data_IF_455910458713
#
_entry.id   IF_455910458713
#
_cell.length_a   1.000
_cell.length_b   1.000
_cell.length_c   1.000
_cell.angle_alpha   90.00
_cell.angle_beta   90.00
_cell.angle_gamma   90.00
#
_symmetry.space_group_name_H-M   'P 1'
#
loop_
_entity.id
_entity.type
_entity.pdbx_description
1 polymer ?
#
# COMPACT_ATOMS: atom_id res chain seq x y z
N UNK A 1 -6.93 -2.35 9.28
CA UNK A 1 -5.67 -1.74 9.00
C UNK A 1 -5.48 -2.56 7.95
N UNK A 2 -4.51 -2.53 6.56
CA UNK A 2 -4.34 -3.09 5.27
C UNK A 2 -2.56 -2.75 5.08
N UNK A 3 -2.06 -3.66 4.01
CA UNK A 3 -0.91 -3.55 3.58
C UNK A 3 -0.46 -3.01 2.33
N UNK A 4 0.23 -2.36 2.40
CA UNK A 4 0.85 -1.71 0.84
C UNK A 4 2.46 -1.16 0.64
N UNK A 5 3.10 -1.83 -0.20
CA UNK A 5 4.42 -1.98 -0.36
C UNK A 5 4.56 -1.05 -1.81
N UNK A 6 5.50 -0.09 -1.59
CA UNK A 6 5.80 0.40 -3.14
C UNK A 6 7.66 0.68 -3.18
N UNK A 7 7.70 0.47 -4.74
CA UNK A 7 9.04 1.11 -5.18
C UNK A 7 9.03 1.55 -6.24
N UNK A 8 10.10 2.74 -6.33
CA UNK A 8 10.52 3.40 -7.91
C UNK A 8 11.79 2.48 -8.03
N UNK A 9 11.08 2.14 -9.64
CA UNK A 9 12.26 1.27 -10.46
C UNK A 9 13.70 2.35 -10.59
N UNK A 10 14.73 1.67 -10.73
CA UNK A 10 15.86 2.28 -11.27
C UNK A 10 15.41 3.07 -12.19
N UNK A 11 16.40 4.45 -12.70
CA UNK A 11 16.36 5.18 -13.63
C UNK A 11 17.20 4.42 -14.83
N UNK A 12 18.02 3.69 -14.78
CA UNK A 12 18.37 2.78 -15.96
C UNK A 12 17.55 1.68 -16.51
N UNK A 13 16.60 1.59 -15.75
CA UNK A 13 15.34 0.25 -16.35
C UNK A 13 14.81 1.08 -17.48
N UNK A 14 14.56 -0.28 -18.54
CA UNK A 14 14.06 0.35 -19.82
C UNK A 14 12.96 1.55 -19.88
N UNK A 15 11.85 1.08 -18.49
CA UNK A 15 11.06 1.73 -18.18
C UNK A 15 10.55 2.21 -17.28
N UNK A 16 11.49 3.70 -16.61
CA UNK A 16 11.22 4.01 -15.05
C UNK A 16 9.76 4.09 -14.72
N UNK A 17 9.74 3.88 -13.90
CA UNK A 17 8.47 3.65 -13.16
C UNK A 17 8.06 3.29 -11.30
N UNK A 18 6.67 3.26 -10.80
CA UNK A 18 6.55 2.84 -9.75
C UNK A 18 5.55 2.20 -9.75
N UNK A 19 5.96 0.99 -8.83
CA UNK A 19 5.04 -0.31 -8.57
C UNK A 19 4.71 -0.45 -7.32
N UNK A 20 3.40 -0.87 -7.05
CA UNK A 20 2.72 -1.27 -5.99
C UNK A 20 2.49 -2.28 -5.96
N UNK A 21 2.26 -2.73 -4.37
CA UNK A 21 1.83 -4.18 -3.90
C UNK A 21 0.66 -3.63 -3.15
N UNK A 22 -0.32 -4.47 -3.23
CA UNK A 22 -1.53 -4.17 -2.25
C UNK A 22 -2.41 -5.14 -1.75
N UNK A 23 -2.78 -5.24 -0.74
CA UNK A 23 -3.70 -6.65 -0.30
C UNK A 23 -5.47 -6.18 -0.36
N UNK A 24 -5.84 -7.02 -0.06
CA UNK A 24 -7.80 -6.78 -0.38
C UNK A 24 -8.04 -7.02 0.54
N UNK A 25 -7.65 -7.26 1.69
CA UNK A 25 -9.08 -7.36 2.85
C UNK A 25 -9.63 -6.12 3.73
N UNK A 26 -10.96 -5.99 3.45
CA UNK A 26 -11.54 -5.23 4.58
C UNK A 26 -12.42 -5.79 5.76
N UNK A 27 -11.71 -4.73 6.90
CA UNK A 27 -12.00 -5.65 8.40
C UNK A 27 -13.91 -4.45 8.94
N UNK A 28 -14.06 -4.95 9.69
CA UNK A 28 -15.00 -4.30 10.69
C UNK A 28 -14.08 -4.06 11.49
N UNK A 29 -15.06 -3.22 12.63
CA UNK A 29 -14.00 -2.75 14.14
C UNK A 29 -13.49 -4.17 14.57
N UNK A 30 -14.12 -5.07 14.97
CA UNK A 30 -13.50 -6.53 15.41
C UNK A 30 -12.32 -7.06 14.72
N UNK A 31 -12.09 -6.35 13.80
CA UNK A 31 -11.20 -7.06 12.52
C UNK A 31 -11.78 -8.71 11.78
N UNK A 32 -12.92 -8.52 11.92
CA UNK A 32 -13.89 -9.80 10.87
C UNK A 32 -13.71 -9.24 9.02
N UNK A 33 -13.23 -10.08 8.56
CA UNK A 33 -13.31 -9.72 6.95
C UNK A 33 -14.67 -9.72 6.80
N UNK A 34 -15.29 -8.19 6.22
CA UNK A 34 -16.14 -8.21 5.63
C UNK A 34 -16.22 -8.10 4.22
N UNK A 35 -14.83 -8.03 3.49
CA UNK A 35 -15.02 -7.75 2.05
C UNK A 35 -13.62 -7.98 1.45
N UNK A 36 -13.56 -8.01 0.17
CA UNK A 36 -11.90 -8.65 -0.20
C UNK A 36 -12.41 -7.77 -2.13
N UNK A 37 -11.86 -6.54 -1.77
CA UNK A 37 -11.92 -5.56 -2.46
C UNK A 37 -10.38 -4.91 -2.95
N UNK A 38 -10.20 -4.77 -4.25
CA UNK A 38 -9.19 -3.88 -4.80
C UNK A 38 -8.40 -2.29 -3.87
N UNK A 39 -7.92 -1.91 -3.29
CA UNK A 39 -7.34 -0.95 -2.57
C UNK A 39 -6.75 0.61 -3.46
N UNK A 40 -6.61 0.10 -4.34
CA UNK A 40 -5.89 1.05 -5.01
C UNK A 40 -7.03 1.81 -6.80
N UNK A 41 -7.20 3.07 -6.56
CA UNK A 41 -7.64 3.69 -7.59
C UNK A 41 -6.79 4.16 -8.60
N UNK A 42 -7.18 4.28 -9.52
CA UNK A 42 -5.52 4.57 -10.85
C UNK A 42 -6.83 5.27 -12.07
N UNK A 43 -6.05 6.08 -12.66
CA UNK A 43 -6.70 7.32 -13.52
C UNK A 43 -6.73 6.61 -14.40
N UNK A 44 -7.63 6.97 -15.27
CA UNK A 44 -8.07 6.51 -16.63
C UNK A 44 -7.35 7.61 -17.91
N UNK A 45 -7.10 8.81 -17.44
CA UNK A 45 -6.67 9.40 -18.68
C UNK A 45 -4.77 10.10 -18.25
N UNK A 46 -4.46 9.32 -16.60
CA UNK A 46 -2.64 9.49 -17.08
C UNK A 46 -1.91 8.71 -16.09
N UNK A 47 -1.08 8.73 -16.40
CA UNK A 47 0.17 7.52 -15.42
C UNK A 47 -0.14 7.81 -13.95
N UNK A 48 -1.29 7.59 -13.07
CA UNK A 48 -1.40 7.92 -11.95
C UNK A 48 -2.07 6.65 -11.00
N UNK A 49 -1.53 6.30 -10.01
CA UNK A 49 -2.69 5.40 -9.32
C UNK A 49 -2.34 5.56 -7.75
N UNK A 50 -3.29 5.47 -7.04
CA UNK A 50 -3.34 5.75 -5.60
C UNK A 50 -4.03 5.03 -4.65
N UNK A 51 -2.97 4.36 -3.94
CA UNK A 51 -3.05 3.25 -2.85
C UNK A 51 -3.78 3.94 -1.26
N UNK A 52 -4.27 3.34 -0.73
CA UNK A 52 -4.83 3.36 0.42
C UNK A 52 -5.00 2.72 1.84
N UNK A 53 -4.67 2.85 3.11
CA UNK A 53 -4.73 1.93 4.31
C UNK A 53 -5.90 3.03 5.35
N UNK A 54 -6.42 2.25 5.98
CA UNK A 54 -7.12 2.30 7.21
C UNK A 54 -8.97 2.60 6.97
N UNK A 55 -9.60 3.33 6.79
CA UNK A 55 -10.98 3.69 6.33
C UNK A 55 -11.16 3.69 5.50
N UNK A 56 -11.90 2.73 4.83
CA UNK A 56 -12.00 1.88 3.64
C UNK A 56 -13.10 3.46 2.72
N UNK A 57 -14.04 3.70 3.13
CA UNK A 57 -14.90 4.76 2.47
C UNK A 57 -14.29 6.19 2.55
N UNK A 58 -13.48 6.31 3.47
CA UNK A 58 -12.93 7.76 3.36
C UNK A 58 -11.78 7.77 2.28
N UNK A 59 -10.82 6.47 2.20
CA UNK A 59 -9.85 6.55 1.55
C UNK A 59 -10.32 6.35 0.14
N UNK A 60 -11.05 5.72 -0.27
CA UNK A 60 -11.83 5.56 -1.62
C UNK A 60 -12.14 6.93 -1.85
N UNK A 61 -12.79 7.66 -0.95
CA UNK A 61 -13.55 9.19 -1.72
C UNK A 61 -12.26 9.69 -1.65
N UNK A 62 -11.32 9.72 -0.55
CA UNK A 62 -10.17 10.95 -1.06
C UNK A 62 -9.24 10.51 -2.15
N UNK A 63 -9.05 9.04 -2.83
CA UNK A 63 -8.17 8.72 -3.43
C UNK A 63 -9.05 9.09 -4.61
N UNK A 64 -10.28 8.97 -5.07
CA UNK A 64 -11.07 9.29 -5.86
C UNK A 64 -10.50 10.72 -6.15
N UNK A 65 -10.82 12.18 -5.36
CA UNK A 65 -10.57 13.28 -5.12
C UNK A 65 -9.12 13.59 -6.11
N UNK A 66 -8.37 12.85 -5.68
CA UNK A 66 -6.96 13.04 -5.96
C UNK A 66 -6.86 12.73 -7.45
N UNK A 67 -7.27 11.43 -7.97
CA UNK A 67 -7.18 11.18 -9.16
C UNK A 67 -7.82 12.31 -9.99
N UNK A 68 -9.00 12.38 -9.70
CA UNK A 68 -9.95 13.53 -10.98
C UNK A 68 -8.96 15.17 -10.23
N UNK A 69 -8.78 15.57 -9.53
CA UNK A 69 -7.57 16.91 -9.32
C UNK A 69 -6.09 16.71 -10.51
N UNK A 70 -5.71 15.48 -10.40
CA UNK A 70 -4.32 15.28 -11.16
C UNK A 70 -4.67 15.36 -12.66
N UNK A 71 -6.01 14.43 -12.86
CA UNK A 71 -6.81 14.76 -14.35
C UNK A 71 -7.42 16.17 -15.01
N UNK A 72 -7.39 17.44 -13.93
CA UNK A 72 -7.35 18.60 -14.39
C UNK A 72 -6.12 19.33 -14.22
N UNK A 73 -5.67 19.18 -13.37
CA UNK A 73 -4.52 20.18 -12.87
C UNK A 73 -3.02 19.67 -13.70
N UNK A 74 -2.80 18.25 -13.95
CA UNK A 74 -1.47 17.68 -13.92
C UNK A 74 -1.52 17.01 -12.54
N UNK A 75 -0.41 16.35 -13.03
CA UNK A 75 0.04 15.22 -11.59
C UNK A 75 0.74 16.48 -10.56
N UNK A 76 1.77 17.11 -11.42
CA UNK A 76 2.22 18.42 -10.06
C UNK A 76 1.80 19.41 -9.80
N UNK A 77 1.06 19.77 -10.51
CA UNK A 77 -0.45 20.50 -9.96
C UNK A 77 -1.21 20.07 -8.98
N UNK A 78 -1.50 18.61 -9.15
CA UNK A 78 -2.21 18.15 -7.53
C UNK A 78 -1.67 17.90 -6.69
N UNK A 79 -0.28 17.45 -6.79
CA UNK A 79 0.45 17.62 -5.65
C UNK A 79 0.73 19.04 -4.89
N UNK A 80 1.00 20.18 -5.18
CA UNK A 80 0.99 21.57 -4.96
C UNK A 80 -0.60 21.53 -4.27
N UNK A 81 -1.51 21.46 -5.17
CA UNK A 81 -2.70 22.12 -3.96
C UNK A 81 -3.06 20.79 -3.23
N UNK A 82 -3.02 19.68 -3.06
CA UNK A 82 -2.91 19.07 -2.46
C UNK A 82 -2.05 18.94 -1.03
N UNK A 83 -0.52 19.45 -1.08
CA UNK A 83 0.10 20.05 -0.31
C UNK A 83 -0.57 21.28 0.77
N UNK A 84 -1.43 22.47 0.02
CA UNK A 84 -1.41 23.36 0.36
C UNK A 84 -2.98 23.62 1.18
N UNK A 85 -3.94 22.06 0.94
CA UNK A 85 -5.04 21.85 1.26
C UNK A 85 -5.23 20.67 2.52
N UNK A 86 -4.08 19.86 2.72
CA UNK A 86 -3.93 19.25 4.24
C UNK A 86 -4.19 19.67 5.33
N UNK A 87 -3.73 20.66 5.35
CA UNK A 87 -3.72 21.23 7.11
C UNK A 87 -5.11 21.19 7.36
N UNK A 88 -6.50 21.23 6.33
CA UNK A 88 -7.97 21.81 6.67
C UNK A 88 -8.37 20.05 6.27
N UNK A 89 -7.55 18.75 5.94
CA UNK A 89 -8.94 17.64 6.11
C UNK A 89 -8.90 17.36 7.86
N UNK A 90 -9.82 16.80 7.60
CA UNK A 90 -10.34 15.72 8.60
C UNK A 90 -9.38 15.20 9.38
N UNK A 91 -9.29 14.97 10.71
CA UNK A 91 -8.76 13.86 11.81
C UNK A 91 -9.50 12.53 11.66
N UNK A 92 -10.36 12.19 11.63
CA UNK A 92 -10.88 10.76 11.58
C UNK A 92 -12.18 11.04 10.52
N UNK A 93 -11.95 9.81 10.05
CA UNK A 93 -11.22 8.47 10.41
C UNK A 93 -10.06 8.58 10.14
N UNK A 94 -9.07 7.48 10.40
CA UNK A 94 -7.82 7.15 10.21
C UNK A 94 -7.79 6.90 8.83
N UNK A 95 -6.85 7.32 7.98
CA UNK A 95 -6.26 6.81 7.14
C UNK A 95 -4.94 7.36 6.56
N UNK A 96 -4.14 6.47 5.30
CA UNK A 96 -3.10 6.82 5.20
C UNK A 96 -3.21 6.63 3.64
N UNK A 97 -2.26 7.40 2.78
CA UNK A 97 -2.74 7.47 1.29
C UNK A 97 -0.88 7.66 1.02
N UNK A 98 -1.12 6.95 -0.11
CA UNK A 98 0.16 6.45 -1.08
C UNK A 98 -0.23 6.79 -2.60
N UNK A 99 0.55 7.75 -3.25
CA UNK A 99 0.25 8.43 -4.70
C UNK A 99 1.35 8.06 -5.46
N UNK A 100 1.01 7.40 -6.49
CA UNK A 100 2.48 6.87 -7.44
C UNK A 100 2.03 7.67 -8.65
N UNK A 101 2.77 8.28 -9.69
CA UNK A 101 2.44 8.89 -10.69
C UNK A 101 3.52 9.51 -11.73
N UNK A 102 3.60 9.89 -12.52
CA UNK A 102 4.88 10.46 -13.31
C UNK A 102 4.96 11.76 -13.39
N UNK A 103 5.51 12.90 -12.84
CA UNK A 103 5.85 14.29 -12.85
C UNK A 103 6.71 14.31 -14.16
N UNK A 104 6.11 15.30 -14.20
CA UNK A 104 6.84 16.44 -15.33
C UNK A 104 8.35 16.53 -15.55
N UNK A 105 8.14 17.63 -14.06
CA UNK A 105 9.69 17.67 -13.54
C UNK A 105 10.29 16.63 -12.79
N UNK A 106 10.02 15.91 -12.56
CA UNK A 106 11.15 14.85 -11.20
C UNK A 106 11.03 13.26 -12.12
N UNK A 107 9.82 13.38 -13.27
CA UNK A 107 9.77 11.84 -13.69
C UNK A 107 8.80 10.97 -12.65
N UNK A 108 9.19 9.50 -12.90
CA UNK A 108 8.75 8.76 -11.58
C UNK A 108 8.75 9.27 -9.96
N UNK A 109 7.79 9.32 -9.37
CA UNK A 109 7.65 10.08 -8.03
C UNK A 109 6.04 9.15 -7.54
N UNK A 110 6.68 9.27 -5.96
CA UNK A 110 5.28 9.46 -5.07
C UNK A 110 5.89 9.93 -3.86
N UNK A 111 4.23 10.09 -3.51
CA UNK A 111 3.82 10.90 -1.98
C UNK A 111 2.76 9.91 -1.45
N UNK A 112 3.51 10.23 -0.31
CA UNK A 112 2.20 10.17 0.74
C UNK A 112 1.67 10.68 1.79
N UNK A 113 0.88 10.69 2.74
CA UNK A 113 0.28 11.81 3.76
C UNK A 113 -0.79 10.67 4.27
N UNK A 114 -0.36 10.95 6.01
CA UNK A 114 -1.76 10.46 6.67
C UNK A 114 -2.39 11.55 7.84
N UNK A 115 -3.30 11.23 7.93
CA UNK A 115 -4.28 12.66 8.74
C UNK A 115 -3.67 12.18 10.63
N UNK A 116 -3.49 10.96 10.70
CA UNK A 116 -3.09 10.64 12.29
C UNK A 116 -1.87 9.54 12.00
N UNK A 117 -0.76 9.80 12.97
CA UNK A 117 0.37 8.69 13.23
C UNK A 117 -0.09 7.59 13.83
N UNK A 118 0.59 6.67 13.68
CA UNK A 118 1.09 5.43 14.30
C UNK A 118 1.72 5.50 15.49
N UNK A 119 1.14 5.02 16.97
CA UNK A 119 2.24 5.63 18.41
C UNK A 119 3.49 5.62 17.66
N UNK A 120 4.19 4.84 17.12
CA UNK A 120 5.53 5.05 17.08
C UNK A 120 5.73 5.32 15.64
N UNK A 121 4.92 6.03 14.96
CA UNK A 121 5.24 6.66 13.64
C UNK A 121 5.82 8.03 13.97
N UNK A 122 7.17 8.49 13.19
CA UNK A 122 7.75 9.93 13.95
C UNK A 122 7.09 10.57 12.55
N UNK A 123 6.54 10.15 11.57
CA UNK A 123 5.79 11.25 10.25
C UNK A 123 5.07 12.51 10.56
N UNK A 124 4.99 13.15 10.26
CA UNK A 124 3.81 13.98 10.46
C UNK A 124 2.73 13.79 9.63
N UNK A 125 2.14 14.50 10.37
CA UNK A 125 0.70 14.31 10.01
C UNK A 125 -0.01 15.13 8.81
N UNK A 126 -0.88 15.12 8.06
CA UNK A 126 -1.15 16.76 6.94
C UNK A 126 -0.22 17.06 6.35
N UNK A 127 1.35 16.44 6.42
CA UNK A 127 1.89 16.70 5.07
C UNK A 127 2.42 15.43 4.31
N UNK A 128 2.70 15.84 2.61
CA UNK A 128 3.06 15.16 1.90
C UNK A 128 4.59 14.94 2.11
N UNK A 129 4.82 13.55 2.12
CA UNK A 129 6.39 13.23 2.67
C UNK A 129 6.44 12.29 1.01
N UNK A 130 8.05 12.31 1.13
CA UNK A 130 8.77 11.34 0.49
C UNK A 130 8.64 10.49 0.97
N UNK A 131 8.31 8.84 0.83
CA UNK A 131 8.84 8.19 1.46
C UNK A 131 10.31 6.83 0.98
N UNK A 132 10.80 8.08 -0.01
CA UNK A 132 11.88 7.56 -0.34
C UNK A 132 11.71 5.97 -1.70
N UNK A 133 12.87 5.72 -1.41
CA UNK A 133 12.76 4.73 -2.78
C UNK A 133 12.16 3.26 -2.66
N UNK A 134 11.40 3.26 -1.40
CA UNK A 134 10.64 1.99 -0.77
C UNK A 134 10.05 2.57 0.25
N UNK A 135 8.35 2.33 -0.37
CA UNK A 135 7.54 2.43 0.57
C UNK A 135 7.43 1.25 1.77
N UNK A 136 7.25 0.94 3.03
CA UNK A 136 6.63 -0.52 3.77
C UNK A 136 5.75 0.07 4.92
N UNK A 137 4.20 0.02 4.06
CA UNK A 137 3.24 0.33 4.62
C UNK A 137 2.50 -1.08 5.09
N UNK A 138 3.09 -1.97 5.58
CA UNK A 138 2.83 -3.42 5.99
C UNK A 138 2.59 -3.79 7.55
N UNK A 139 2.91 -2.90 8.10
CA UNK A 139 2.64 -2.82 9.69
C UNK A 139 3.47 -3.58 9.96
N UNK A 140 4.10 -2.73 11.60
CA UNK A 140 5.07 -3.63 12.03
C UNK A 140 4.89 -3.73 13.82
N UNK A 141 5.24 -4.94 13.79
CA UNK A 141 4.98 -4.96 15.32
C UNK A 141 5.45 -4.20 16.70
N UNK A 142 6.93 -4.36 15.87
CA UNK A 142 8.19 -3.71 17.29
C UNK A 142 8.58 -2.09 17.05
N UNK A 143 8.19 -1.27 15.52
CA UNK A 143 8.88 -0.82 15.12
C UNK A 143 10.12 -0.99 14.52
N UNK A 144 10.55 -2.24 14.88
CA UNK A 144 11.64 -2.85 13.96
C UNK A 144 11.50 -2.27 12.37
N UNK A 145 12.59 -2.27 11.80
CA UNK A 145 12.86 -2.11 10.80
C UNK A 145 13.04 -3.31 10.19
N UNK A 146 12.45 -3.93 8.91
CA UNK A 146 12.82 -5.35 8.62
C UNK A 146 13.73 -5.00 7.28
N UNK A 147 14.29 -6.22 6.61
CA UNK A 147 15.33 -6.26 5.61
C UNK A 147 14.44 -7.30 4.51
N UNK A 148 14.58 -7.09 3.73
CA UNK A 148 14.78 -8.31 2.42
C UNK A 148 15.60 -9.63 3.13
N UNK A 149 16.92 -9.70 3.76
CA UNK A 149 18.09 -10.33 4.25
C UNK A 149 16.66 -11.23 5.31
N UNK A 150 16.10 -10.54 6.54
CA UNK A 150 15.59 -10.41 7.56
C UNK A 150 14.15 -11.85 7.27
N UNK A 151 13.59 -11.52 5.86
CA UNK A 151 12.30 -12.66 5.41
C UNK A 151 13.19 -13.42 4.64
N UNK A 152 14.10 -13.84 4.08
CA UNK A 152 15.29 -14.40 3.66
C UNK A 152 14.49 -14.59 1.80
N UNK A 153 14.01 -13.20 1.56
CA UNK A 153 14.42 -12.65 0.11
C UNK A 153 15.65 -12.10 -0.35
N UNK A 154 15.90 -12.82 -1.54
CA UNK A 154 17.31 -11.97 -1.86
C UNK A 154 17.04 -10.57 -2.42
N UNK A 155 18.11 -10.03 -2.69
CA UNK A 155 17.63 -8.72 -2.84
C UNK A 155 17.67 -8.70 -4.82
N UNK A 156 17.23 -7.62 -5.83
CA UNK A 156 17.12 -7.84 -7.29
C UNK A 156 18.80 -7.91 -7.87
N UNK A 157 18.56 -8.47 -8.49
CA UNK A 157 19.70 -8.90 -9.41
C UNK A 157 19.80 -8.04 -10.56
N UNK A 158 21.28 -7.47 -10.93
CA UNK A 158 21.46 -6.22 -11.64
C UNK A 158 20.45 -6.21 -12.90
N UNK A 159 20.54 -7.48 -13.35
CA UNK A 159 19.89 -7.30 -15.34
C UNK A 159 18.08 -7.57 -15.08
N UNK A 160 18.05 -7.56 -13.73
CA UNK A 160 16.53 -7.76 -12.94
C UNK A 160 15.72 -6.66 -12.95
N UNK A 161 14.42 -6.59 -13.41
CA UNK A 161 13.97 -5.33 -13.68
C UNK A 161 13.06 -5.83 -12.06
N UNK A 162 12.40 -4.52 -11.08
CA UNK A 162 12.04 -4.57 -10.35
C UNK A 162 10.62 -5.50 -10.40
N UNK A 163 9.72 -5.36 -11.04
CA UNK A 163 8.70 -5.67 -11.84
C UNK A 163 8.82 -7.10 -11.97
N UNK A 164 9.77 -8.09 -12.42
CA UNK A 164 10.13 -9.55 -12.29
C UNK A 164 10.50 -10.02 -11.04
N UNK A 165 11.09 -9.19 -10.24
CA UNK A 165 11.24 -9.78 -8.78
C UNK A 165 10.19 -9.45 -7.99
N UNK A 166 9.56 -8.56 -8.00
CA UNK A 166 8.06 -8.57 -7.38
C UNK A 166 7.44 -9.75 -7.65
N UNK A 167 7.03 -9.75 -8.75
CA UNK A 167 6.50 -10.77 -9.45
C UNK A 167 6.99 -12.35 -8.65
N UNK A 168 7.62 -12.36 -8.98
CA UNK A 168 8.38 -13.88 -7.81
C UNK A 168 8.35 -13.60 -6.94
N UNK A 169 8.54 -12.69 -6.05
CA UNK A 169 8.45 -12.30 -4.79
C UNK A 169 7.56 -11.59 -3.61
N UNK A 170 6.59 -10.97 -4.45
CA UNK A 170 5.78 -10.08 -3.91
C UNK A 170 4.56 -11.18 -2.47
N UNK A 171 4.51 -12.19 -3.28
CA UNK A 171 3.62 -13.09 -2.65
C UNK A 171 4.17 -13.57 -1.14
N UNK A 172 6.08 -14.00 -1.10
CA UNK A 172 6.78 -14.12 -0.02
C UNK A 172 6.98 -13.07 0.80
N UNK A 173 7.18 -11.93 0.80
CA UNK A 173 6.86 -10.79 0.95
C UNK A 173 5.53 -10.48 2.02
N UNK A 174 4.59 -10.94 1.13
CA UNK A 174 3.13 -10.45 1.77
C UNK A 174 2.70 -11.53 2.97
N UNK A 175 3.16 -12.59 2.81
CA UNK A 175 3.13 -13.79 3.35
C UNK A 175 3.69 -13.59 4.78
N UNK A 176 4.94 -13.32 4.33
CA UNK A 176 5.76 -13.09 5.95
C UNK A 176 5.14 -12.19 7.35
N UNK A 177 4.42 -10.97 6.51
CA UNK A 177 3.94 -9.99 7.24
C UNK A 177 2.40 -10.37 7.46
N UNK A 178 1.58 -11.48 6.73
CA UNK A 178 0.06 -12.03 7.08
C UNK A 178 0.33 -12.80 8.22
N UNK A 179 1.33 -13.52 8.62
CA UNK A 179 1.43 -14.04 9.42
C UNK A 179 2.10 -13.35 10.64
N UNK A 180 2.18 -12.23 11.21
CA UNK A 180 2.17 -11.52 12.43
C UNK A 180 1.09 -11.02 12.35
N UNK A 181 0.49 -11.01 13.91
CA UNK A 181 -0.52 -10.43 14.45
C UNK A 181 0.17 -8.58 14.80
N UNK A 182 -0.80 -7.56 14.52
CA UNK A 182 -1.08 -6.20 14.20
C UNK A 182 -1.64 -5.75 15.08
N UNK A 183 -1.66 -4.52 15.88
CA UNK A 183 -2.90 -3.77 16.50
C UNK A 183 -3.66 -3.72 15.22
N UNK A 184 -5.30 -3.63 15.48
CA UNK A 184 -6.20 -3.44 14.92
C UNK A 184 -6.32 -1.83 14.30
N UNK A 185 -6.28 -1.22 15.38
CA UNK A 185 -5.88 0.48 15.34
C UNK A 185 -4.23 0.56 15.69
N UNK A 186 -3.76 0.94 15.05
CA UNK A 186 -2.02 1.21 15.49
C UNK A 186 -2.26 2.89 15.96
N UNK A 187 -3.01 3.01 16.23
CA UNK A 187 -3.20 4.91 17.27
C UNK A 187 -3.65 3.89 18.82
N UNK A 188 -4.04 2.88 18.81
CA UNK A 188 -4.29 2.57 20.08
C UNK A 188 -3.26 1.22 20.62
N UNK A 189 -2.78 1.58 21.69
CA UNK A 189 -1.79 0.80 22.10
C UNK A 189 -2.40 -0.36 22.91
N UNK A 190 -3.45 -0.60 23.02
CA UNK A 190 -4.61 -1.75 23.86
C UNK A 190 -5.42 -2.36 23.25
N UNK A 191 -5.47 -1.85 21.60
CA UNK A 191 -6.57 -2.73 20.84
C UNK A 191 -5.64 -3.83 20.56
N UNK A 192 -7.10 -4.28 20.61
CA UNK A 192 -6.76 -6.25 19.79
C UNK A 192 -5.37 -6.80 18.66
N UNK A 193 -4.45 -7.65 18.70
CA UNK A 193 -3.96 -8.02 17.93
C UNK A 193 -4.45 -8.83 17.04
N UNK A 194 -4.28 -8.83 15.54
CA UNK A 194 -4.79 -9.62 14.17
C UNK A 194 -3.86 -10.04 13.15
N UNK A 195 -4.34 -10.78 12.77
CA UNK A 195 -4.03 -11.06 10.72
C UNK A 195 -4.27 -10.11 10.01
N UNK A 196 -3.97 -9.45 9.16
CA UNK A 196 -4.65 -8.37 9.08
C UNK A 196 -4.51 -8.04 7.07
N UNK A 197 -3.49 -9.05 6.48
CA UNK A 197 -3.17 -8.98 5.16
C UNK A 197 -3.80 -10.27 4.53
N UNK A 198 -4.77 -9.76 3.55
CA UNK A 198 -5.21 -10.92 3.08
C UNK A 198 -6.18 -10.96 1.97
N UNK A 199 -7.29 -11.43 1.25
CA UNK A 199 -8.00 -11.52 0.07
C UNK A 199 -7.28 -11.43 -1.20
N UNK A 200 -6.56 -10.27 -1.23
CA UNK A 200 -6.06 -10.48 -2.83
C UNK A 200 -4.64 -9.49 -2.75
N UNK A 201 -3.79 -9.96 -3.96
CA UNK A 201 -2.51 -9.28 -3.65
C UNK A 201 -2.26 -8.70 -5.12
N UNK A 202 -2.93 -7.10 -5.19
CA UNK A 202 -2.50 -6.69 -6.42
C UNK A 202 -1.72 -6.34 -6.80
N UNK A 203 -0.66 -6.40 -8.08
CA UNK A 203 -0.06 -5.47 -8.58
C UNK A 203 -0.12 -4.14 -9.24
N UNK A 204 0.50 -3.08 -9.08
CA UNK A 204 -0.42 -2.11 -9.95
C UNK A 204 1.05 -1.21 -10.09
N UNK A 205 1.47 -1.20 -11.55
CA UNK A 205 2.50 -0.38 -12.52
C UNK A 205 1.81 0.68 -13.46
N UNK A 206 2.89 1.62 -12.79
CA UNK A 206 2.96 2.56 -12.93
C UNK A 206 4.26 3.50 -13.61
N UNK A 207 4.08 3.78 -15.19
CA UNK A 207 5.07 3.79 -16.26
C UNK A 207 4.94 5.03 -17.02
N UNK A 208 5.77 5.99 -17.49
CA UNK A 208 5.17 7.53 -18.52
C UNK A 208 4.25 6.60 -19.15
N UNK A 209 4.02 5.87 -19.54
CA UNK A 209 2.90 5.48 -20.99
C UNK A 209 2.03 4.75 -20.51
N UNK A 210 1.78 4.39 -18.84
CA UNK A 210 0.85 3.90 -18.79
C UNK A 210 0.62 3.27 -17.21
N UNK A 211 -0.61 3.13 -17.05
CA UNK A 211 -1.09 2.19 -15.42
C UNK A 211 -1.80 1.12 -15.95
N UNK A 212 -0.90 0.06 -15.17
CA UNK A 212 -1.91 -1.35 -15.19
C UNK A 212 -2.06 -2.05 -13.43
N UNK A 213 -2.84 -2.49 -13.58
CA UNK A 213 -3.24 -3.89 -12.25
C UNK A 213 -3.46 -4.68 -12.59
N UNK A 214 -2.88 -5.96 -12.04
CA UNK A 214 -3.05 -7.05 -11.83
C UNK A 214 -3.12 -7.78 -10.61
N UNK A 215 -3.66 -9.26 -10.53
CA UNK A 215 -3.54 -10.01 -9.44
C UNK A 215 -2.51 -10.84 -9.44
N UNK A 216 -1.48 -11.08 -8.48
CA UNK A 216 -0.43 -11.97 -8.06
C UNK A 216 -1.30 -12.98 -7.23
N UNK A 217 -1.68 -13.00 -6.17
CA UNK A 217 -2.40 -14.23 -5.76
C UNK A 217 -3.30 -13.70 -5.06
N UNK A 218 -4.52 -14.92 -4.57
CA UNK A 218 -5.98 -14.54 -3.96
C UNK A 218 -5.62 -15.92 -2.53
N UNK A 219 -5.46 -15.63 -1.12
CA UNK A 219 -5.90 -15.82 -0.19
C UNK A 219 -6.91 -16.64 -0.36
N UNK A 220 -7.00 -17.97 0.55
CA UNK A 220 -8.42 -18.92 0.43
C UNK A 220 -9.36 -18.09 2.18
N UNK A 221 -8.89 -16.79 2.09
CA UNK A 221 -10.00 -16.34 2.88
C UNK A 221 -11.34 -16.21 2.78
N UNK A 222 -12.10 -16.19 4.28
CA UNK A 222 -13.48 -16.53 4.19
C UNK A 222 -14.05 -14.99 5.19
N UNK A 223 -15.32 -14.77 4.03
CA UNK A 223 -15.84 -13.00 4.18
C UNK A 223 -16.86 -13.62 5.86
N UNK A 224 -16.74 -13.01 6.75
CA UNK A 224 -17.52 -13.39 8.21
C UNK A 224 -16.21 -13.82 8.99
N UNK A 225 -15.02 -14.30 8.80
CA UNK A 225 -14.03 -15.01 9.67
C UNK A 225 -13.16 -14.00 9.56
N UNK A 226 -12.20 -14.14 11.15
CA UNK A 226 -10.84 -13.41 11.12
C UNK A 226 -9.68 -14.19 9.91
N UNK A 227 -8.85 -13.41 9.68
CA UNK A 227 -8.12 -14.17 8.70
C UNK A 227 -6.88 -15.19 9.88
N UNK A 228 -6.80 -16.37 9.37
CA UNK A 228 -6.23 -16.96 9.90
C UNK A 228 -5.14 -17.73 8.69
N UNK A 229 -3.56 -17.09 9.05
CA UNK A 229 -2.54 -17.55 7.63
C UNK A 229 -2.56 -19.23 7.82
N UNK A 230 -2.65 -20.04 9.39
CA UNK A 230 -1.96 -21.23 9.03
C UNK A 230 -3.35 -22.02 8.66
N UNK A 231 -4.63 -22.10 8.88
CA UNK A 231 -5.66 -22.16 8.24
C UNK A 231 -5.78 -24.02 7.04
N UNK A 232 -4.42 -23.00 6.31
CA UNK A 232 -4.39 -24.70 4.87
C UNK A 232 -2.93 -25.45 5.36
N UNK A 233 -2.53 -25.19 6.35
CA UNK A 233 -1.44 -25.70 6.51
C UNK A 233 -1.60 -27.24 7.60
N UNK A 234 -3.07 -27.04 7.66
CA UNK A 234 -3.28 -28.17 8.74
C UNK A 234 -4.23 -29.34 7.65
N UNK A 235 -4.54 -28.82 6.94
CA UNK A 235 -4.87 -29.96 5.86
C UNK A 235 -3.93 -30.24 4.82
N UNK A 236 -2.72 -30.21 4.63
CA UNK A 236 -1.84 -30.50 3.65
C UNK A 236 -1.09 -32.06 4.57
N UNK A 237 -0.72 -31.50 6.01
CA UNK A 237 -0.47 -32.34 7.17
C UNK A 237 -0.71 -33.48 7.37
N UNK A 238 -2.54 -33.53 6.91
CA UNK A 238 -3.59 -34.49 7.44
C UNK A 238 -3.86 -36.00 6.49
#
# INVERSE_FOLDING_TARGET
MSGVLSFLTKSTDPEPGIIMLTDGACYDHDGVLVGIRRKVTVSKRMPLAVAFRGNQPFGMYTSQLIINAAEELGFDGMLADLAAALPAFARSPNYEILIAGISESLGPTQRMFMNKPAVNDTRPAFELIDPGHIHWGLGSDTGKHFTFDDIGIPFPRQEETIEAWLSRHGRSIFEYHRRMRIPIDPTDPNTDRQHLIGGILDMTVVTAGSVSVRMLHRWPDIIGEKIDPFHHDLREAA
#
